data_IF_423446737223
#
_entry.id   IF_423446737223
#
_cell.length_a   1.000
_cell.length_b   1.000
_cell.length_c   1.000
_cell.angle_alpha   90.00
_cell.angle_beta   90.00
_cell.angle_gamma   90.00
#
_symmetry.space_group_name_H-M   'P 1'
#
loop_
_entity.id
_entity.type
_entity.pdbx_description
1 polymer ?
#
# COMPACT_ATOMS: atom_id res chain seq x y z
N UNK A 1 11.09 -81.38 14.16
CA UNK A 1 10.30 -81.21 12.88
C UNK A 1 9.47 -79.59 13.21
N UNK A 2 9.78 -78.32 12.41
CA UNK A 2 9.38 -76.94 12.35
C UNK A 2 8.26 -76.38 13.18
N UNK A 3 8.23 -75.51 13.72
CA UNK A 3 8.81 -73.86 13.57
C UNK A 3 8.14 -73.20 14.45
N UNK A 4 8.60 -72.27 15.17
CA UNK A 4 7.80 -71.11 16.00
C UNK A 4 8.96 -70.39 15.71
N UNK A 5 9.25 -69.14 15.10
CA UNK A 5 10.51 -67.73 14.96
C UNK A 5 9.42 -66.95 13.89
N UNK A 6 9.44 -65.96 14.84
CA UNK A 6 8.91 -64.51 14.25
C UNK A 6 7.39 -64.04 15.24
N UNK A 7 7.01 -63.45 15.72
CA UNK A 7 7.53 -61.69 15.40
C UNK A 7 7.64 -61.09 16.91
N UNK A 8 8.57 -61.52 17.93
CA UNK A 8 8.91 -60.45 19.06
C UNK A 8 9.95 -59.00 18.62
N UNK A 9 9.15 -57.97 18.03
CA UNK A 9 10.02 -56.74 17.55
C UNK A 9 9.34 -55.82 16.41
N UNK A 10 8.16 -55.40 17.31
CA UNK A 10 7.48 -54.77 16.25
C UNK A 10 6.09 -53.74 17.40
N UNK A 11 6.17 -53.64 18.52
CA UNK A 11 5.60 -53.36 19.57
C UNK A 11 6.20 -52.43 20.80
N UNK A 12 7.05 -51.98 20.47
CA UNK A 12 8.07 -50.86 21.55
C UNK A 12 8.16 -49.49 20.98
N UNK A 13 6.89 -48.79 21.33
CA UNK A 13 6.63 -47.56 21.29
C UNK A 13 5.29 -46.43 20.90
N UNK A 14 4.59 -47.17 21.94
CA UNK A 14 3.56 -46.51 22.57
C UNK A 14 3.93 -44.85 22.77
N UNK A 15 3.75 -43.68 21.72
CA UNK A 15 4.16 -42.44 22.46
C UNK A 15 3.25 -42.07 22.67
N UNK A 16 3.03 -41.32 24.01
CA UNK A 16 1.67 -40.69 24.77
C UNK A 16 1.38 -39.85 23.78
N UNK A 17 0.27 -39.60 22.71
CA UNK A 17 -0.60 -38.47 22.32
C UNK A 17 -0.85 -37.88 22.95
N UNK A 18 -0.54 -36.66 23.59
CA UNK A 18 -0.98 -35.60 24.06
C UNK A 18 -2.15 -35.18 23.52
N UNK A 19 -3.35 -35.78 23.71
CA UNK A 19 -4.72 -34.82 23.49
C UNK A 19 -4.78 -34.02 24.21
N UNK A 20 -4.60 -32.52 23.37
CA UNK A 20 -4.69 -31.59 24.16
C UNK A 20 -6.25 -31.50 24.14
N UNK A 21 -7.48 -31.89 24.74
CA UNK A 21 -8.86 -31.55 24.86
C UNK A 21 -8.76 -30.05 24.48
N UNK A 22 -8.72 -29.50 22.85
CA UNK A 22 -9.52 -28.07 23.09
C UNK A 22 -10.50 -28.14 23.94
N UNK A 23 -10.96 -27.50 24.80
CA UNK A 23 -11.72 -27.27 26.15
C UNK A 23 -12.87 -26.44 24.66
N UNK A 24 -14.30 -26.54 24.29
CA UNK A 24 -15.02 -26.60 23.47
C UNK A 24 -15.35 -25.38 24.64
N UNK A 25 -15.01 -24.16 24.31
CA UNK A 25 -15.66 -22.77 25.14
C UNK A 25 -16.90 -22.67 24.01
N UNK A 26 -18.44 -23.10 25.47
CA UNK A 26 -19.79 -23.05 25.51
C UNK A 26 -19.70 -21.38 24.84
N UNK A 27 -20.32 -21.20 23.28
CA UNK A 27 -20.70 -19.76 23.03
C UNK A 27 -21.56 -19.07 23.97
N UNK A 28 -20.36 -17.82 24.00
CA UNK A 28 -21.11 -17.01 25.12
C UNK A 28 -21.99 -16.32 24.34
N UNK A 29 -23.28 -16.39 25.06
CA UNK A 29 -24.70 -16.04 24.43
C UNK A 29 -24.57 -14.13 24.98
N UNK A 30 -23.94 -13.57 24.27
CA UNK A 30 -23.80 -11.88 24.65
C UNK A 30 -25.50 -11.46 24.51
N UNK A 31 -26.04 -11.29 25.68
CA UNK A 31 -27.69 -10.77 24.88
C UNK A 31 -27.33 -9.42 23.91
N UNK A 32 -28.56 -9.79 22.76
CA UNK A 32 -29.21 -8.75 21.71
C UNK A 32 -29.16 -7.70 22.42
N UNK A 33 -28.70 -5.86 22.69
CA UNK A 33 -28.72 -5.17 23.18
C UNK A 33 -29.61 -4.78 22.19
N UNK A 34 -29.95 -5.08 21.27
CA UNK A 34 -30.50 -4.09 19.93
C UNK A 34 -32.61 -3.89 19.90
N UNK A 35 -33.28 -3.38 19.93
CA UNK A 35 -34.22 -3.17 20.00
C UNK A 35 -34.79 -2.99 18.50
N UNK A 36 -36.05 -4.15 17.67
CA UNK A 36 -36.38 -3.75 16.81
C UNK A 36 -37.66 -2.79 16.90
N UNK A 37 -37.07 -1.65 16.16
CA UNK A 37 -38.35 -0.28 15.89
C UNK A 37 -38.49 -0.32 14.96
N UNK A 38 -39.41 0.76 13.91
CA UNK A 38 -39.65 1.36 13.01
C UNK A 38 -39.03 2.72 12.73
N UNK A 39 -38.22 3.06 11.97
CA UNK A 39 -37.63 4.43 12.21
C UNK A 39 -38.11 5.00 10.72
N UNK A 40 -37.96 6.48 10.77
CA UNK A 40 -38.18 7.77 9.73
C UNK A 40 -37.21 7.51 9.12
N UNK A 41 -37.13 7.36 7.90
CA UNK A 41 -36.19 7.10 6.61
C UNK A 41 -35.25 8.01 6.65
N UNK A 42 -35.77 9.83 7.20
CA UNK A 42 -35.52 11.01 7.22
C UNK A 42 -34.78 11.06 8.07
N UNK A 43 -34.39 10.14 9.43
CA UNK A 43 -33.53 10.08 10.76
C UNK A 43 -32.27 9.21 10.54
N UNK A 44 -32.41 8.54 9.58
CA UNK A 44 -31.57 7.54 9.73
C UNK A 44 -29.98 8.52 8.48
N UNK A 45 -28.59 8.02 8.71
CA UNK A 45 -27.92 9.07 8.17
C UNK A 45 -26.68 7.77 7.70
N UNK A 46 -26.16 7.85 6.73
CA UNK A 46 -24.82 6.31 6.46
C UNK A 46 -24.16 7.09 6.94
N UNK A 47 -22.83 6.21 7.58
CA UNK A 47 -21.90 5.77 8.42
C UNK A 47 -20.96 6.43 7.32
N UNK A 48 -20.00 7.17 6.92
CA UNK A 48 -19.05 8.02 5.80
C UNK A 48 -17.73 7.07 6.17
N UNK A 49 -17.77 6.11 7.20
CA UNK A 49 -16.74 5.09 7.08
C UNK A 49 -16.45 3.87 6.92
N UNK A 50 -17.84 3.70 6.11
CA UNK A 50 -17.76 2.60 5.77
C UNK A 50 -16.77 2.23 4.72
N UNK A 51 -16.05 0.51 4.68
CA UNK A 51 -15.35 0.56 3.79
C UNK A 51 -15.91 0.52 2.26
N UNK A 52 -17.02 0.06 2.36
CA UNK A 52 -17.40 0.21 0.99
C UNK A 52 -18.63 1.52 0.34
N UNK A 53 -18.09 2.20 -0.53
CA UNK A 53 -18.11 2.97 -1.07
C UNK A 53 -18.76 2.99 -2.59
N UNK A 54 -18.80 1.60 -3.42
CA UNK A 54 -19.32 1.24 -4.96
C UNK A 54 -20.56 0.94 -4.81
N UNK A 55 -21.72 1.31 -5.29
CA UNK A 55 -22.62 1.04 -4.91
C UNK A 55 -23.07 0.40 -6.43
N UNK A 56 -24.13 -0.60 -6.91
CA UNK A 56 -24.89 -1.24 -8.22
C UNK A 56 -25.95 -0.35 -8.30
N UNK A 57 -26.17 0.52 -9.15
CA UNK A 57 -27.45 1.05 -9.18
C UNK A 57 -28.81 0.24 -9.62
N UNK A 58 -28.56 -1.21 -10.65
CA UNK A 58 -29.20 -2.01 -10.82
C UNK A 58 -29.85 -3.22 -9.63
N UNK A 59 -28.60 -3.12 -8.92
CA UNK A 59 -28.69 -3.84 -7.65
C UNK A 59 -29.72 -3.27 -6.77
N UNK A 60 -29.72 -1.96 -6.25
CA UNK A 60 -30.65 -0.70 -5.67
C UNK A 60 -31.51 -1.30 -6.33
N UNK A 61 -31.92 -0.93 -7.11
CA UNK A 61 -33.51 -1.20 -8.15
C UNK A 61 -33.99 -2.20 -7.92
N UNK A 62 -33.39 -3.58 -8.05
CA UNK A 62 -34.06 -4.73 -7.57
C UNK A 62 -34.51 -5.20 -6.44
N UNK A 63 -33.74 -4.20 -5.19
CA UNK A 63 -33.96 -4.36 -4.06
C UNK A 63 -35.07 -3.59 -3.87
N UNK A 64 -35.62 -2.29 -4.56
CA UNK A 64 -36.58 -1.61 -4.25
C UNK A 64 -37.92 -1.82 -4.89
N UNK A 65 -37.88 -2.80 -5.69
CA UNK A 65 -39.19 -3.75 -6.48
C UNK A 65 -39.50 -4.91 -5.32
N UNK A 66 -38.10 -4.98 -4.59
CA UNK A 66 -38.73 -6.24 -3.90
C UNK A 66 -39.18 -5.80 -2.54
N UNK A 67 -38.53 -4.59 -2.41
CA UNK A 67 -39.12 -4.10 -0.78
C UNK A 67 -40.50 -3.59 -1.30
N UNK A 68 -40.91 -2.89 -2.02
CA UNK A 68 -42.72 -3.01 -2.69
C UNK A 68 -43.44 -3.95 -2.97
N UNK A 69 -42.64 -5.46 -3.62
CA UNK A 69 -43.58 -6.01 -3.81
C UNK A 69 -43.90 -6.94 -2.48
N UNK A 70 -42.47 -7.50 -1.87
CA UNK A 70 -42.33 -8.76 -0.46
C UNK A 70 -42.22 -7.88 0.74
N UNK A 71 -42.42 -6.71 1.24
CA UNK A 71 -42.33 -5.75 2.47
C UNK A 71 -40.48 -5.88 2.51
N UNK A 72 -40.30 -5.38 3.89
CA UNK A 72 -38.45 -5.65 4.17
C UNK A 72 -38.52 -7.02 5.24
N UNK A 73 -37.96 -8.04 4.34
CA UNK A 73 -37.63 -9.46 4.83
C UNK A 73 -36.29 -9.47 6.49
N UNK A 74 -35.55 -8.19 6.05
CA UNK A 74 -34.36 -8.39 7.33
C UNK A 74 -34.69 -6.92 7.80
N UNK A 75 -34.56 -6.39 8.76
CA UNK A 75 -34.11 -5.10 9.18
C UNK A 75 -32.89 -4.54 9.12
N UNK A 76 -32.41 -3.12 8.86
CA UNK A 76 -31.24 -2.79 8.68
C UNK A 76 -30.95 -2.82 10.98
N UNK A 77 -29.55 -2.51 10.50
CA UNK A 77 -28.66 -2.23 11.85
C UNK A 77 -28.62 -0.87 11.52
N UNK A 78 -28.94 0.06 13.11
CA UNK A 78 -28.55 1.20 13.44
C UNK A 78 -27.91 1.82 15.04
N UNK A 79 -27.04 2.80 15.15
CA UNK A 79 -26.78 2.94 16.07
C UNK A 79 -27.22 4.86 16.43
N UNK A 80 -27.69 4.86 17.76
CA UNK A 80 -27.99 5.81 18.07
C UNK A 80 -27.16 6.53 17.88
N UNK A 81 -27.32 8.24 17.52
CA UNK A 81 -26.18 9.26 17.67
C UNK A 81 -27.11 10.46 18.17
N UNK A 82 -28.35 10.23 18.49
CA UNK A 82 -28.80 11.58 19.18
C UNK A 82 -30.30 11.77 19.32
N UNK A 83 -31.55 12.14 19.93
CA UNK A 83 -32.68 12.03 20.00
C UNK A 83 -33.39 11.75 18.74
N UNK A 84 -33.80 11.09 18.52
CA UNK A 84 -34.51 10.50 17.19
C UNK A 84 -33.68 10.67 15.81
N UNK A 85 -31.93 10.64 16.10
CA UNK A 85 -30.64 10.10 14.45
C UNK A 85 -29.97 8.92 15.13
N UNK A 86 -30.19 8.23 13.86
CA UNK A 86 -29.83 7.08 13.78
C UNK A 86 -28.73 7.62 12.44
N UNK A 87 -27.31 6.82 13.11
CA UNK A 87 -25.88 5.93 12.09
C UNK A 87 -26.52 4.65 11.73
N UNK A 88 -26.29 4.61 10.52
CA UNK A 88 -26.44 2.90 9.49
C UNK A 88 -25.22 2.37 9.89
N UNK A 89 -25.10 1.30 10.64
CA UNK A 89 -24.28 0.63 11.36
C UNK A 89 -23.95 -0.77 10.19
N UNK A 90 -25.06 -1.19 9.33
CA UNK A 90 -25.30 -2.25 8.81
C UNK A 90 -26.91 -2.06 7.50
N UNK A 91 -26.55 -2.99 6.24
CA UNK A 91 -27.57 -2.48 5.73
C UNK A 91 -28.33 -1.35 4.62
N UNK A 92 -27.24 -0.42 4.53
CA UNK A 92 -27.04 0.64 3.74
C UNK A 92 -27.89 0.45 2.45
N UNK A 93 -27.74 -0.86 1.67
CA UNK A 93 -28.37 -0.74 0.14
C UNK A 93 -29.78 -0.95 0.85
N UNK A 94 -30.38 -1.43 1.55
CA UNK A 94 -31.39 -1.47 2.13
C UNK A 94 -32.01 -0.24 2.19
N UNK A 95 -31.70 0.53 3.15
CA UNK A 95 -31.93 1.96 3.15
C UNK A 95 -32.21 2.65 2.03
N UNK A 96 -31.00 2.62 1.17
CA UNK A 96 -31.16 3.58 0.10
C UNK A 96 -32.31 2.57 -0.97
N UNK A 97 -32.44 1.55 -0.92
CA UNK A 97 -33.84 1.17 -1.34
C UNK A 97 -34.86 1.38 -0.99
N UNK A 98 -34.70 1.74 0.44
CA UNK A 98 -36.44 2.15 0.32
C UNK A 98 -36.19 3.67 0.44
N UNK A 99 -35.31 4.27 0.81
CA UNK A 99 -35.53 5.56 0.41
C UNK A 99 -36.36 5.72 -1.49
N UNK A 100 -35.74 5.14 -2.33
CA UNK A 100 -35.74 4.88 -3.49
C UNK A 100 -37.42 3.97 -3.82
N UNK A 101 -37.88 3.52 -2.91
CA UNK A 101 -38.63 3.15 -3.29
C UNK A 101 -40.34 3.72 -2.63
N UNK A 102 -39.63 5.15 -2.22
CA UNK A 102 -40.02 6.02 -1.70
C UNK A 102 -41.13 5.75 -0.26
N UNK A 103 -40.62 4.90 0.14
CA UNK A 103 -40.70 4.64 1.98
C UNK A 103 -40.53 5.73 2.95
N UNK A 104 -41.59 5.81 3.74
CA UNK A 104 -41.63 6.85 5.16
C UNK A 104 -40.61 5.90 6.30
N UNK A 105 -40.74 5.23 6.21
CA UNK A 105 -40.48 4.06 7.51
C UNK A 105 -39.45 3.20 7.06
N UNK A 106 -38.89 2.70 7.86
CA UNK A 106 -37.89 1.24 7.47
C UNK A 106 -37.93 0.78 8.89
N UNK A 107 -37.82 -0.37 8.76
CA UNK A 107 -37.34 -1.74 10.41
C UNK A 107 -35.79 -1.58 10.65
N UNK A 108 -35.67 -1.47 11.68
CA UNK A 108 -33.97 -1.31 12.12
C UNK A 108 -33.88 -1.70 13.59
N UNK A 109 -33.04 -2.69 13.77
CA UNK A 109 -32.45 -3.27 15.12
C UNK A 109 -31.65 -1.87 15.70
N UNK A 110 -31.88 -1.83 16.64
CA UNK A 110 -31.20 0.03 17.84
C UNK A 110 -30.24 -0.61 18.43
N UNK A 111 -29.30 -0.28 18.41
CA UNK A 111 -28.21 -0.13 19.57
C UNK A 111 -28.04 0.77 20.21
N UNK A 112 -27.86 0.63 21.22
CA UNK A 112 -28.06 1.81 22.41
C UNK A 112 -26.32 2.55 22.04
N UNK A 113 -25.77 3.19 21.23
CA UNK A 113 -25.03 4.14 22.30
C UNK A 113 -23.64 3.76 21.43
N UNK A 114 -23.26 4.27 20.47
CA UNK A 114 -21.66 4.92 20.15
C UNK A 114 -21.70 5.91 20.82
N UNK A 115 -20.28 5.96 22.01
CA UNK A 115 -20.03 7.35 22.16
C UNK A 115 -20.00 8.76 21.22
N UNK A 116 -20.48 9.80 21.82
CA UNK A 116 -20.70 11.03 20.52
C UNK A 116 -19.04 11.01 19.88
N UNK A 117 -17.98 10.84 20.57
CA UNK A 117 -16.74 10.89 20.17
C UNK A 117 -16.12 9.29 19.93
N UNK A 118 -15.89 8.23 19.19
CA UNK A 118 -15.37 7.68 18.97
C UNK A 118 -13.71 7.98 18.62
N UNK A 119 -12.82 6.94 20.01
CA UNK A 119 -11.32 7.06 19.86
C UNK A 119 -11.07 6.61 18.54
N UNK A 120 -9.78 6.55 18.13
CA UNK A 120 -9.39 6.29 16.67
C UNK A 120 -9.04 4.73 16.74
N UNK A 121 -8.86 3.86 18.17
CA UNK A 121 -8.92 2.66 18.29
C UNK A 121 -9.92 2.01 17.76
N UNK A 122 -11.40 2.33 18.73
CA UNK A 122 -12.60 2.37 18.58
C UNK A 122 -13.28 2.43 16.77
N UNK A 123 -12.79 2.78 16.49
CA UNK A 123 -13.26 3.00 15.30
C UNK A 123 -12.78 2.77 14.21
N UNK A 124 -10.91 1.83 14.33
CA UNK A 124 -10.64 0.59 13.92
C UNK A 124 -11.06 -0.57 13.74
N UNK A 125 -11.74 -0.76 15.73
CA UNK A 125 -12.22 -2.40 15.22
C UNK A 125 -13.82 -1.96 14.90
N UNK A 126 -14.70 -1.05 15.19
CA UNK A 126 -16.33 -1.39 13.86
C UNK A 126 -15.62 -1.04 12.63
N UNK A 127 -14.80 -0.71 11.95
CA UNK A 127 -13.61 -0.87 10.49
C UNK A 127 -13.61 -1.89 10.12
N UNK A 128 -12.58 -2.60 10.88
CA UNK A 128 -12.29 -4.30 11.02
C UNK A 128 -13.44 -4.84 10.53
N UNK A 129 -14.23 -4.96 11.75
CA UNK A 129 -15.36 -5.46 11.55
C UNK A 129 -16.45 -5.42 10.50
N UNK A 130 -16.54 -3.66 10.05
CA UNK A 130 -17.29 -3.97 9.23
C UNK A 130 -16.60 -4.67 7.76
N UNK A 131 -15.30 -4.31 6.93
CA UNK A 131 -14.55 -5.35 6.32
C UNK A 131 -14.73 -6.78 6.21
N UNK A 132 -14.79 -7.89 7.46
CA UNK A 132 -14.88 -9.28 7.73
C UNK A 132 -16.59 -9.21 7.59
N UNK A 133 -17.39 -8.11 7.72
CA UNK A 133 -19.48 -8.72 7.32
C UNK A 133 -18.76 -8.29 5.63
N UNK A 134 -18.31 -8.19 5.38
CA UNK A 134 -18.30 -7.60 3.99
C UNK A 134 -17.68 -9.02 3.31
N UNK A 135 -16.75 -9.52 3.92
CA UNK A 135 -16.11 -10.60 2.92
C UNK A 135 -16.95 -11.92 3.02
N UNK A 136 -17.94 -12.04 3.98
CA UNK A 136 -18.65 -12.95 4.47
C UNK A 136 -20.53 -12.17 3.08
N UNK A 137 -20.13 -11.91 2.53
CA UNK A 137 -21.44 -11.26 1.56
C UNK A 137 -20.95 -11.67 -0.03
N UNK A 138 -20.47 -9.86 0.09
CA UNK A 138 -19.90 -9.61 -1.21
C UNK A 138 -18.59 -8.65 -1.15
N UNK A 139 -17.14 -9.19 -1.40
CA UNK A 139 -16.07 -8.56 -1.27
C UNK A 139 -16.16 -7.09 -1.74
N UNK A 140 -15.16 -6.35 -1.00
CA UNK A 140 -14.97 -5.32 -1.30
C UNK A 140 -14.20 -5.05 -2.56
N UNK A 141 -14.27 -4.21 -3.07
CA UNK A 141 -13.47 -4.15 -4.67
C UNK A 141 -12.07 -3.98 -4.19
N UNK A 142 -11.04 -3.85 -4.81
CA UNK A 142 -9.52 -4.46 -4.81
C UNK A 142 -9.17 -2.83 -3.60
N UNK A 143 -9.50 -1.68 -4.53
CA UNK A 143 -9.55 -0.74 -4.26
C UNK A 143 -9.94 -0.21 -2.42
N UNK A 144 -11.22 -0.53 -2.00
CA UNK A 144 -11.92 -0.15 -1.13
C UNK A 144 -10.93 -1.34 -0.40
N UNK A 145 -10.64 -2.25 -0.10
CA UNK A 145 -10.20 -3.26 0.61
C UNK A 145 -8.14 -2.85 1.08
N UNK A 146 -7.67 -1.67 0.00
CA UNK A 146 -6.62 -1.29 0.57
C UNK A 146 -6.57 -0.50 0.97
N UNK A 147 -7.62 0.68 0.89
CA UNK A 147 -8.38 2.13 1.52
C UNK A 147 -8.46 1.46 2.93
N UNK A 148 -9.32 0.66 3.25
CA UNK A 148 -9.93 0.14 4.23
C UNK A 148 -8.52 -0.76 4.80
N UNK A 149 -7.34 -1.41 4.98
CA UNK A 149 -6.37 -1.79 5.34
C UNK A 149 -5.86 -0.56 5.63
N UNK A 150 -5.30 0.48 5.13
CA UNK A 150 -4.38 1.61 5.54
C UNK A 150 -5.48 2.22 6.52
N UNK A 151 -6.44 2.74 6.10
CA UNK A 151 -7.01 3.52 7.14
C UNK A 151 -7.10 2.73 8.45
N UNK A 152 -7.09 1.06 9.11
CA UNK A 152 -7.20 0.91 10.02
C UNK A 152 -5.87 0.35 10.28
N UNK A 153 -4.67 0.45 9.81
CA UNK A 153 -3.60 0.82 10.69
C UNK A 153 -3.14 2.15 10.93
N UNK A 154 -3.83 3.33 10.36
CA UNK A 154 -3.83 4.45 10.65
C UNK A 154 -4.83 4.82 12.27
N UNK A 155 -6.01 4.37 12.06
CA UNK A 155 -6.71 3.95 13.26
C UNK A 155 -6.38 3.79 14.50
N UNK A 156 -5.57 2.70 14.33
CA UNK A 156 -5.55 1.68 14.99
C UNK A 156 -4.30 1.80 15.93
N UNK A 157 -3.08 3.22 15.43
CA UNK A 157 -1.98 2.98 15.84
C UNK A 157 -1.25 1.93 15.98
N UNK A 158 -1.47 0.54 15.58
CA UNK A 158 -1.04 -0.69 15.78
C UNK A 158 0.44 -0.94 14.73
N UNK A 159 1.48 -1.54 15.33
CA UNK A 159 2.45 -2.09 14.52
C UNK A 159 2.39 -3.09 12.91
N UNK A 160 2.54 -2.79 12.24
CA UNK A 160 2.20 -3.83 10.80
C UNK A 160 1.77 -5.22 11.03
N UNK A 161 2.89 -5.65 11.61
CA UNK A 161 2.13 -7.21 11.87
C UNK A 161 1.11 -7.56 13.07
N UNK A 162 1.53 -6.57 14.18
CA UNK A 162 0.14 -6.51 15.00
C UNK A 162 -1.62 -6.31 14.04
N UNK A 163 -1.34 -5.40 13.22
CA UNK A 163 -2.66 -4.94 12.86
C UNK A 163 -2.63 -5.59 11.23
N UNK A 164 -1.70 -6.63 10.43
CA UNK A 164 -1.84 -7.62 10.01
C UNK A 164 -2.33 -8.85 10.58
N UNK A 165 -2.29 -9.52 11.55
CA UNK A 165 -3.07 -10.20 12.46
C UNK A 165 -4.44 -10.28 12.84
N UNK A 166 -4.68 -8.64 12.93
CA UNK A 166 -6.33 -8.28 13.39
C UNK A 166 -7.17 -8.38 11.96
N UNK A 167 -6.25 -8.06 10.66
CA UNK A 167 -6.88 -8.08 9.69
C UNK A 167 -7.25 -9.69 8.91
N UNK A 168 -7.14 -10.66 9.76
CA UNK A 168 -6.16 -11.87 8.80
C UNK A 168 -4.99 -11.84 7.52
N UNK A 169 -4.76 -10.91 7.56
CA UNK A 169 -3.62 -11.11 6.56
C UNK A 169 -1.84 -11.60 6.97
N UNK A 170 -1.36 -11.84 5.79
CA UNK A 170 0.39 -11.80 6.06
C UNK A 170 0.88 -10.73 6.19
N UNK A 171 1.64 -10.52 7.03
CA UNK A 171 2.64 -8.79 7.19
C UNK A 171 2.87 -8.66 5.34
N UNK A 172 3.33 -9.51 5.06
CA UNK A 172 3.65 -8.97 3.50
C UNK A 172 2.84 -8.38 2.89
N UNK A 173 1.42 -8.99 2.89
CA UNK A 173 0.55 -9.02 1.80
C UNK A 173 -0.49 -7.50 2.59
N UNK A 174 -0.10 -6.91 3.39
CA UNK A 174 -0.43 -6.10 4.18
C UNK A 174 0.38 -5.08 3.78
N UNK A 175 1.62 -5.05 3.89
CA UNK A 175 2.69 -4.28 3.13
C UNK A 175 2.71 -3.95 1.92
N UNK A 176 2.00 -5.13 0.70
CA UNK A 176 1.80 -4.39 -0.34
C UNK A 176 0.44 -3.65 -0.90
N UNK A 177 -0.35 -3.78 0.38
CA UNK A 177 -1.36 -2.82 0.29
C UNK A 177 -1.35 -1.65 0.36
N UNK A 178 -1.00 -1.58 1.77
CA UNK A 178 -0.07 0.10 1.81
C UNK A 178 0.96 0.69 1.04
N UNK A 179 1.40 -0.25 0.49
CA UNK A 179 2.82 0.13 -0.93
C UNK A 179 2.07 1.17 -1.75
N UNK A 180 0.83 0.11 -2.33
CA UNK A 180 -0.18 0.89 -3.28
C UNK A 180 -0.78 2.29 -3.06
N UNK A 181 -1.54 2.08 -1.77
CA UNK A 181 -2.02 3.09 -1.22
C UNK A 181 -1.23 4.46 -0.91
N UNK A 182 -0.62 4.27 -0.58
CA UNK A 182 0.50 5.19 0.07
C UNK A 182 1.65 5.43 -1.68
N UNK A 183 1.40 5.35 -2.81
CA UNK A 183 1.78 4.99 -4.38
C UNK A 183 1.52 6.14 -4.94
N UNK A 184 1.99 6.40 -6.03
CA UNK A 184 1.15 7.73 -7.18
C UNK A 184 -0.24 7.51 -7.73
N UNK A 185 -0.38 8.36 -7.83
CA UNK A 185 -2.40 8.56 -8.04
C UNK A 185 -2.57 7.80 -9.13
N UNK A 186 -1.80 7.91 -10.52
CA UNK A 186 -1.58 6.83 -11.38
C UNK A 186 -1.59 5.23 -11.38
N UNK A 187 -0.97 5.08 -10.19
CA UNK A 187 -0.89 3.50 -9.88
C UNK A 187 -2.48 3.35 -8.82
N UNK A 188 -2.62 3.97 -7.96
CA UNK A 188 -3.55 3.87 -8.05
C UNK A 188 -5.27 3.71 -8.61
N UNK A 189 -4.98 4.60 -9.55
CA UNK A 189 -6.09 4.71 -10.76
C UNK A 189 -6.06 3.01 -11.35
N UNK A 190 -5.38 2.63 -11.58
CA UNK A 190 -5.37 1.58 -12.18
C UNK A 190 -6.18 0.27 -11.43
N UNK A 191 -6.08 0.55 -10.06
CA UNK A 191 -6.79 -0.61 -8.83
C UNK A 191 -8.17 0.16 -8.79
N UNK A 192 -8.25 1.38 -9.18
CA UNK A 192 -9.75 2.24 -9.28
C UNK A 192 -10.60 1.60 -9.85
N UNK A 193 -10.24 1.86 -10.76
CA UNK A 193 -10.81 1.22 -12.12
C UNK A 193 -10.70 -0.38 -12.45
N UNK A 194 -10.27 -0.84 -11.77
CA UNK A 194 -10.03 -2.35 -11.82
C UNK A 194 -9.23 -3.14 -13.24
N UNK A 195 -8.48 -2.30 -13.81
CA UNK A 195 -7.49 -2.60 -14.71
C UNK A 195 -6.24 -3.44 -14.43
N UNK A 196 -5.96 -2.98 -12.87
CA UNK A 196 -5.15 -3.94 -12.75
C UNK A 196 -5.02 -3.72 -11.03
N UNK A 197 -5.28 -5.82 -10.68
CA UNK A 197 -5.60 -6.13 -9.24
C UNK A 197 -4.55 -6.77 -8.55
N UNK A 198 -3.54 -7.28 -9.75
CA UNK A 198 -2.78 -7.86 -9.06
C UNK A 198 -1.80 -7.25 -8.47
N UNK A 199 -1.39 -7.45 -6.41
CA UNK A 199 -0.64 -6.53 -5.97
C UNK A 199 0.77 -6.62 -5.86
N UNK A 200 1.47 -7.36 -6.75
CA UNK A 200 2.66 -7.46 -6.74
C UNK A 200 3.06 -7.03 -7.99
N UNK A 201 2.36 -6.33 -9.05
CA UNK A 201 2.59 -5.87 -10.04
C UNK A 201 2.53 -4.30 -9.73
N UNK A 202 1.49 -3.95 -9.03
CA UNK A 202 1.32 -2.63 -8.70
C UNK A 202 2.08 -2.45 -7.87
N UNK A 203 2.55 -3.42 -7.01
CA UNK A 203 3.68 -2.90 -5.62
C UNK A 203 5.34 -2.59 -6.30
N UNK A 204 5.33 -3.17 -7.77
CA UNK A 204 6.36 -3.37 -8.75
C UNK A 204 6.80 -1.63 -9.50
N UNK A 205 5.31 -1.73 -10.15
CA UNK A 205 4.89 -0.10 -10.77
C UNK A 205 5.48 1.12 -9.81
N UNK A 206 4.74 0.92 -8.27
CA UNK A 206 5.45 2.00 -7.68
C UNK A 206 6.58 2.30 -7.20
N UNK A 207 7.06 0.72 -7.15
CA UNK A 207 9.10 0.90 -7.00
C UNK A 207 9.66 1.32 -8.31
N UNK A 208 9.15 1.28 -9.42
CA UNK A 208 9.73 1.60 -10.58
C UNK A 208 9.33 2.82 -10.96
N UNK A 209 8.46 3.57 -10.55
CA UNK A 209 7.92 4.99 -10.33
C UNK A 209 9.36 5.89 -9.87
N UNK A 210 9.85 5.31 -8.58
CA UNK A 210 10.61 5.75 -7.90
C UNK A 210 11.94 6.21 -8.54
N UNK A 211 12.40 5.20 -9.28
CA UNK A 211 13.37 4.61 -10.24
C UNK A 211 13.75 5.61 -11.24
N UNK A 212 12.19 5.49 -12.05
CA UNK A 212 11.87 5.95 -13.67
C UNK A 212 10.63 6.22 -13.80
N UNK A 213 9.96 7.43 -13.35
CA UNK A 213 9.15 7.71 -13.33
C UNK A 213 8.02 7.93 -14.89
N UNK A 214 8.92 8.50 -15.57
CA UNK A 214 8.56 8.82 -17.31
C UNK A 214 8.38 7.09 -17.51
N UNK A 215 8.56 6.16 -17.43
CA UNK A 215 8.37 4.87 -18.14
C UNK A 215 7.22 4.21 -17.24
N UNK A 216 6.96 4.56 -15.75
CA UNK A 216 6.44 3.78 -15.07
C UNK A 216 5.05 5.04 -15.17
N UNK A 217 4.81 5.96 -15.53
CA UNK A 217 3.82 6.82 -16.23
C UNK A 217 3.29 6.07 -17.52
N UNK A 218 4.10 6.30 -18.39
CA UNK A 218 3.82 5.66 -19.89
C UNK A 218 3.43 3.97 -19.29
N UNK A 219 3.55 3.50 -18.96
CA UNK A 219 3.15 2.06 -18.76
C UNK A 219 1.75 2.08 -18.04
N UNK A 220 1.54 2.93 -16.60
CA UNK A 220 0.33 2.81 -16.25
C UNK A 220 -0.94 3.38 -16.87
N UNK A 221 -0.35 4.37 -17.97
CA UNK A 221 -1.60 4.96 -18.82
C UNK A 221 -1.76 4.07 -20.13
N UNK A 222 -0.67 3.03 -20.45
CA UNK A 222 -1.46 1.76 -21.39
C UNK A 222 -2.23 0.69 -21.10
N UNK A 223 -1.83 0.39 -19.67
CA UNK A 223 -2.93 -0.61 -19.30
C UNK A 223 -4.32 0.14 -18.88
N UNK A 224 -4.47 1.68 -18.51
CA UNK A 224 -5.50 1.85 -18.42
C UNK A 224 -6.22 1.74 -19.39
N UNK A 225 -5.24 2.45 -20.93
CA UNK A 225 -6.34 2.77 -21.89
C UNK A 225 -6.11 0.89 -22.70
N UNK A 226 -5.57 0.00 -22.14
CA UNK A 226 -5.54 -1.44 -23.07
C UNK A 226 -6.66 -2.68 -22.42
N UNK A 227 -7.02 -2.38 -20.80
CA UNK A 227 -7.72 -2.65 -20.04
C UNK A 227 -7.73 -4.47 -19.54
N UNK A 228 -6.02 -4.73 -20.06
CA UNK A 228 -5.81 -5.78 -19.73
C UNK A 228 -3.61 -5.53 -19.83
N UNK A 229 -2.99 -6.18 -18.70
CA UNK A 229 -2.09 -6.78 -19.22
C UNK A 229 -1.54 -7.84 -19.85
N UNK A 230 -0.27 -7.77 -20.78
CA UNK A 230 0.08 -8.69 -21.39
C UNK A 230 0.89 -9.98 -20.32
N UNK A 231 0.43 -11.24 -20.50
CA UNK A 231 1.34 -11.72 -19.36
C UNK A 231 2.57 -11.54 -19.40
N UNK A 232 3.20 -11.72 -18.40
CA UNK A 232 5.07 -11.51 -17.99
C UNK A 232 5.11 -10.22 -17.52
N UNK A 233 3.83 -9.11 -17.56
CA UNK A 233 4.12 -8.00 -17.35
C UNK A 233 4.88 -7.79 -15.55
N UNK A 234 4.28 -8.42 -14.45
CA UNK A 234 4.86 -8.27 -13.79
C UNK A 234 6.05 -9.03 -13.58
N UNK A 235 6.94 -10.10 -14.42
CA UNK A 235 8.28 -9.89 -14.57
C UNK A 235 9.37 -9.06 -15.39
N UNK A 236 8.34 -8.54 -15.98
CA UNK A 236 8.79 -7.01 -17.05
C UNK A 236 9.17 -6.02 -15.87
N UNK A 237 8.29 -5.65 -14.81
CA UNK A 237 8.47 -4.61 -14.08
C UNK A 237 9.41 -5.25 -13.21
N UNK A 238 9.20 -6.34 -12.54
CA UNK A 238 10.50 -6.60 -11.57
C UNK A 238 11.99 -6.73 -11.80
N UNK A 239 12.07 -7.28 -12.85
CA UNK A 239 13.11 -7.39 -13.63
C UNK A 239 14.00 -5.79 -13.90
N UNK A 240 13.18 -5.16 -14.48
CA UNK A 240 13.22 -3.41 -14.47
C UNK A 240 13.89 -2.83 -13.51
N UNK A 241 12.88 -3.29 -12.36
CA UNK A 241 13.20 -2.61 -11.23
C UNK A 241 15.06 -3.03 -10.58
N UNK A 242 15.20 -4.53 -11.03
CA UNK A 242 16.42 -5.12 -10.56
C UNK A 242 17.02 -4.59 -11.12
N UNK A 243 17.03 -4.15 -12.46
CA UNK A 243 18.01 -3.48 -13.72
C UNK A 243 18.86 -2.58 -13.23
N UNK A 244 17.98 -1.60 -12.89
CA UNK A 244 17.99 0.08 -12.49
C UNK A 244 18.73 -0.04 -11.10
N UNK A 245 18.24 -1.04 -10.06
CA UNK A 245 19.02 -0.85 -8.73
C UNK A 245 20.47 -1.53 -8.52
N UNK A 246 20.53 -2.50 -10.20
CA UNK A 246 21.80 -2.67 -10.14
C UNK A 246 22.95 -1.95 -10.61
N UNK A 247 22.15 -0.14 -11.39
CA UNK A 247 22.54 0.35 -12.27
C UNK A 247 22.75 -0.15 -14.17
N UNK A 248 21.88 -1.06 -14.36
CA UNK A 248 22.53 -1.79 -15.16
C UNK A 248 21.46 -0.74 -16.52
N UNK A 249 21.95 -0.77 -17.61
CA UNK A 249 20.83 0.11 -18.68
C UNK A 249 19.66 -0.84 -19.18
N UNK A 250 18.46 -0.10 -19.45
CA UNK A 250 17.43 -0.77 -19.32
C UNK A 250 16.78 -0.20 -20.45
N UNK A 251 16.33 -1.10 -21.76
CA UNK A 251 15.53 -0.51 -23.37
C UNK A 251 14.66 0.46 -22.86
N UNK A 252 14.92 1.47 -23.53
CA UNK A 252 14.61 2.86 -23.34
C UNK A 252 14.53 3.84 -21.91
N UNK A 253 15.24 3.78 -21.45
CA UNK A 253 15.67 4.78 -20.33
C UNK A 253 16.39 5.91 -20.98
N UNK A 254 15.74 6.91 -20.89
CA UNK A 254 17.12 7.70 -21.29
C UNK A 254 17.76 7.40 -20.17
N UNK A 255 19.46 7.92 -21.17
CA UNK A 255 20.47 7.84 -20.11
C UNK A 255 20.43 9.01 -18.95
N UNK A 256 20.03 8.58 -17.95
CA UNK A 256 20.07 9.19 -17.00
C UNK A 256 21.90 10.31 -17.72
N UNK A 257 21.97 11.51 -17.55
CA UNK A 257 22.99 12.48 -17.32
C UNK A 257 23.33 11.48 -16.18
N UNK A 258 24.83 11.06 -16.53
CA UNK A 258 25.73 11.05 -15.97
C UNK A 258 26.57 12.57 -15.82
N UNK A 259 26.27 13.55 -14.44
CA UNK A 259 27.43 14.51 -14.74
C UNK A 259 29.12 13.72 -14.81
N UNK A 260 29.04 13.56 -16.18
CA UNK A 260 30.08 13.48 -16.34
C UNK A 260 31.51 14.24 -15.67
N UNK A 261 31.82 13.86 -14.38
CA UNK A 261 33.21 14.46 -14.20
C UNK A 261 33.69 15.11 -14.97
N UNK A 262 34.14 16.59 -15.25
CA UNK A 262 35.15 16.88 -16.02
C UNK A 262 36.13 16.19 -16.20
N UNK A 263 36.18 15.45 -17.77
CA UNK A 263 37.36 14.82 -17.59
C UNK A 263 38.63 15.91 -17.77
N UNK A 264 39.40 15.34 -16.79
CA UNK A 264 40.59 16.10 -16.59
C UNK A 264 41.50 15.55 -17.96
N UNK A 265 41.93 16.83 -18.34
CA UNK A 265 42.75 15.98 -19.87
C UNK A 265 44.06 15.85 -19.51
N UNK A 266 44.56 14.68 -19.94
CA UNK A 266 45.45 13.81 -19.45
C UNK A 266 46.64 15.37 -19.60
N UNK A 267 47.71 15.27 -18.23
CA UNK A 267 48.99 16.09 -18.34
C UNK A 267 49.50 16.19 -19.32
N UNK A 268 49.26 17.31 -20.50
CA UNK A 268 50.71 17.41 -21.27
C UNK A 268 52.19 17.20 -19.85
N UNK A 269 52.75 16.64 -19.65
CA UNK A 269 54.29 16.99 -19.78
C UNK A 269 54.60 18.42 -19.91
N UNK A 270 53.96 19.59 -18.68
CA UNK A 270 54.18 20.89 -18.34
C UNK A 270 55.37 21.49 -17.82
N UNK A 271 56.76 21.82 -18.40
CA UNK A 271 57.82 22.11 -17.21
C UNK A 271 57.35 23.59 -16.87
N UNK A 272 56.67 23.42 -15.74
CA UNK A 272 56.36 24.73 -15.51
C UNK A 272 57.38 25.84 -14.31
N UNK A 273 57.37 27.07 -14.77
CA UNK A 273 57.98 27.31 -13.84
C UNK A 273 57.64 28.79 -12.76
N UNK A 274 56.60 28.86 -12.55
CA UNK A 274 56.02 29.21 -11.21
C UNK A 274 54.54 28.73 -11.61
N UNK A 275 53.89 28.33 -9.80
CA UNK A 275 52.92 28.05 -9.62
C UNK A 275 52.27 29.00 -8.55
N UNK A 276 51.43 29.64 -9.20
CA UNK A 276 50.37 30.63 -7.77
C UNK A 276 49.37 30.10 -7.31
N UNK A 277 48.63 30.78 -6.38
CA UNK A 277 46.87 30.68 -5.96
C UNK A 277 46.71 32.05 -6.30
N UNK A 278 45.79 32.19 -7.30
CA UNK A 278 44.95 33.57 -7.70
C UNK A 278 43.71 33.53 -6.06
N UNK A 279 43.04 32.70 -6.13
CA UNK A 279 41.83 32.63 -5.21
C UNK A 279 41.54 31.49 -5.00
N UNK A 280 40.64 31.37 -3.98
CA UNK A 280 40.32 29.98 -2.99
C UNK A 280 40.41 28.60 -4.45
N UNK A 281 40.64 28.22 -4.63
CA UNK A 281 40.76 27.07 -5.25
C UNK A 281 40.74 27.10 -6.83
N UNK A 282 41.61 28.70 -7.46
CA UNK A 282 41.82 28.67 -8.58
C UNK A 282 43.83 28.60 -8.48
N UNK A 283 44.18 27.47 -9.44
CA UNK A 283 45.38 27.60 -9.34
C UNK A 283 46.21 28.33 -11.03
N UNK A 284 46.83 29.50 -10.74
CA UNK A 284 47.36 30.09 -11.94
C UNK A 284 49.29 29.81 -12.14
N UNK A 285 49.11 29.09 -13.40
CA UNK A 285 50.74 28.36 -13.82
C UNK A 285 50.87 29.84 -14.99
N UNK A 286 52.03 29.70 -14.83
CA UNK A 286 52.57 30.63 -15.75
C UNK A 286 54.13 29.67 -16.57
N UNK A 287 53.71 29.84 -18.09
CA UNK A 287 54.95 29.20 -18.67
C UNK A 287 56.45 29.85 -18.65
N UNK A 288 57.16 29.61 -19.15
CA UNK A 288 58.91 29.74 -19.04
C UNK A 288 58.60 30.72 -20.40
N UNK A 289 57.21 30.82 -21.17
CA UNK A 289 57.21 32.48 -22.02
C UNK A 289 56.44 33.31 -21.48
N UNK A 290 55.65 33.52 -20.20
CA UNK A 290 55.46 34.66 -19.61
C UNK A 290 53.81 34.40 -19.58
N UNK A 291 53.00 33.04 -20.29
CA UNK A 291 52.01 33.50 -20.59
C UNK A 291 51.28 32.61 -19.28
N UNK A 292 50.01 32.91 -18.64
CA UNK A 292 49.58 32.54 -17.21
C UNK A 292 48.23 31.62 -17.67
N UNK A 293 48.34 30.77 -17.08
CA UNK A 293 47.09 29.41 -17.27
C UNK A 293 46.53 29.52 -15.79
N UNK A 294 44.61 29.63 -15.99
CA UNK A 294 44.07 29.11 -14.35
C UNK A 294 43.27 28.15 -14.65
N UNK A 295 43.22 27.23 -13.74
CA UNK A 295 42.86 26.01 -13.23
C UNK A 295 41.74 26.03 -12.08
N UNK A 296 40.91 25.32 -12.86
CA UNK A 296 39.72 25.82 -11.53
C UNK A 296 39.63 24.22 -10.87
N UNK A 297 40.07 24.07 -9.43
CA UNK A 297 40.23 22.42 -8.88
C UNK A 297 39.12 22.50 -7.81
N UNK A 298 38.87 21.39 -7.99
CA UNK A 298 37.67 20.28 -7.84
C UNK A 298 37.35 20.19 -5.89
N UNK A 299 36.12 20.67 -5.06
CA UNK A 299 36.14 20.51 -4.16
C UNK A 299 37.01 19.51 -3.18
N UNK A 300 36.80 18.10 -3.52
CA UNK A 300 37.50 16.83 -2.88
C UNK A 300 38.97 16.93 -2.61
N UNK A 301 39.74 18.38 -3.80
CA UNK A 301 40.96 18.31 -3.86
C UNK A 301 41.75 18.96 -2.44
N UNK A 302 40.44 20.07 -1.99
CA UNK A 302 41.13 21.31 -1.34
C UNK A 302 42.43 20.70 -0.11
N UNK A 303 42.40 19.56 0.23
CA UNK A 303 42.92 19.42 1.51
C UNK A 303 45.16 18.65 0.81
N UNK A 304 44.65 18.78 -0.29
CA UNK A 304 46.12 18.38 -0.40
C UNK A 304 46.47 18.73 -1.81
N UNK A 305 46.21 20.26 -2.29
CA UNK A 305 46.16 20.88 -3.39
C UNK A 305 47.77 21.43 -3.27
N UNK A 306 48.36 21.92 -2.47
CA UNK A 306 49.46 22.20 -2.34
C UNK A 306 50.57 21.21 -2.58
N UNK A 307 50.41 20.10 -2.26
CA UNK A 307 51.00 19.14 -3.08
C UNK A 307 50.64 18.25 -4.19
N UNK A 308 49.67 18.46 -4.27
CA UNK A 308 49.28 18.16 -6.12
C UNK A 308 49.78 19.19 -6.96
N UNK A 309 49.75 20.10 -6.90
CA UNK A 309 50.28 21.28 -7.65
C UNK A 309 52.16 21.10 -7.31
N UNK A 310 52.60 21.03 -6.36
CA UNK A 310 54.22 20.50 -6.60
C UNK A 310 54.03 19.28 -7.12
N UNK A 311 53.68 18.00 -7.19
CA UNK A 311 53.75 17.07 -7.63
C UNK A 311 53.34 17.22 -9.26
N UNK A 312 52.79 17.52 -9.62
CA UNK A 312 52.13 17.44 -11.27
C UNK A 312 52.96 18.89 -12.10
N UNK A 313 53.52 19.70 -11.17
CA UNK A 313 54.24 20.83 -12.34
C UNK A 313 55.76 21.24 -11.40
N UNK A 314 56.17 20.55 -10.26
CA UNK A 314 57.53 20.17 -10.52
C UNK A 314 58.07 21.44 -9.53
N UNK A 315 57.63 22.67 -9.05
CA UNK A 315 57.81 24.03 -8.49
C UNK A 315 57.58 23.62 -6.99
N UNK A 316 58.51 24.25 -5.82
CA UNK A 316 58.04 24.29 -4.94
C UNK A 316 56.85 25.78 -5.10
N UNK A 317 56.23 25.70 -4.25
CA UNK A 317 55.04 26.79 -3.95
C UNK A 317 55.70 27.66 -3.16
#
# INVERSE_FOLDING_TARGET
MSKKAGLKAALGGGRKESTETRETSKPVVIAATGELCRLLISSITPDPNQPRETFDPNFIDSLARKLQKDGQHQPITVVMTGPNQYKIRNGENRWKAAQKAGWEYIDAIVYEYEPAELTAPEQAEILRKQKSDNDDRRPLTPWEDIKACARYVELSGKKQGEAAEDLDLSKTDLSKRLKIFNGPEEIQMLVRAEALTNLNTLGSLVELWKLDQEYAAAEAQKILEAGQISSGAEQKYAARVKALKEGREVPGSKPAKKEQEPQTPKPMTFSAKKVNVAEKGVLEIEDGKGNAMRFKVPRSWKKDWEKIGEALFGGKL
#
